data_IF_037383294375
#
_entry.id   IF_037383294375
#
_cell.length_a   1.000
_cell.length_b   1.000
_cell.length_c   1.000
_cell.angle_alpha   90.00
_cell.angle_beta   90.00
_cell.angle_gamma   90.00
#
_symmetry.space_group_name_H-M   'P 1'
#
loop_
_entity.id
_entity.type
_entity.pdbx_description
1 polymer ?
#
# COMPACT_ATOMS: atom_id res chain seq x y z
N UNK A 1 -10.49 11.39 9.65
CA UNK A 1 -9.70 10.39 8.44
C UNK A 1 -10.63 10.03 7.49
N UNK A 2 -10.20 9.51 5.92
CA UNK A 2 -11.73 8.93 4.93
C UNK A 2 -11.15 7.35 5.14
N UNK A 3 -12.17 6.80 4.98
CA UNK A 3 -12.04 5.30 4.51
C UNK A 3 -11.29 5.31 3.07
N UNK A 4 -10.52 4.17 3.31
CA UNK A 4 -9.46 3.92 1.87
C UNK A 4 -9.91 2.90 1.57
N UNK A 5 -10.40 1.95 0.28
CA UNK A 5 -10.26 1.20 -0.18
C UNK A 5 -9.43 0.61 -0.45
N UNK A 6 -9.02 -0.74 -0.01
CA UNK A 6 -7.83 -1.62 -0.38
C UNK A 6 -7.53 -1.48 -1.96
N UNK A 7 -6.53 -1.49 -2.51
CA UNK A 7 -5.75 -1.22 -4.09
C UNK A 7 -6.07 -2.68 -4.48
N UNK A 8 -6.93 -2.43 -5.90
CA UNK A 8 -6.91 -3.75 -6.30
C UNK A 8 -5.58 -3.87 -7.44
N UNK A 9 -4.16 -4.37 -7.07
CA UNK A 9 -2.97 -4.38 -7.66
C UNK A 9 -3.33 -5.38 -8.72
N UNK A 10 -2.99 -5.31 -9.90
CA UNK A 10 -2.38 -6.29 -10.90
C UNK A 10 -1.87 -7.47 -10.68
N UNK A 11 -2.09 -8.93 -10.86
CA UNK A 11 -1.58 -10.00 -10.57
C UNK A 11 0.54 -9.70 -11.02
N UNK A 12 0.36 -9.29 -11.90
CA UNK A 12 1.70 -9.41 -12.73
C UNK A 12 2.39 -8.27 -11.72
N UNK A 13 2.07 -7.04 -11.08
CA UNK A 13 2.60 -6.54 -10.06
C UNK A 13 2.89 -7.15 -8.82
N UNK A 14 1.60 -7.79 -8.23
CA UNK A 14 2.27 -8.45 -6.96
C UNK A 14 3.29 -9.55 -7.39
N UNK A 15 3.20 -10.28 -7.97
CA UNK A 15 4.25 -11.46 -8.67
C UNK A 15 5.53 -10.51 -8.55
N UNK A 16 5.83 -9.32 -9.24
CA UNK A 16 7.21 -8.79 -9.31
C UNK A 16 7.52 -7.93 -8.16
N UNK A 17 6.57 -7.49 -7.38
CA UNK A 17 6.78 -7.05 -6.13
C UNK A 17 7.50 -8.18 -5.02
N UNK A 18 6.99 -9.50 -4.93
CA UNK A 18 6.94 -10.57 -4.21
C UNK A 18 8.61 -10.99 -4.59
N UNK A 19 8.89 -11.24 -5.93
CA UNK A 19 9.89 -11.54 -6.57
C UNK A 19 11.10 -10.85 -6.15
N UNK A 20 10.86 -9.11 -6.55
CA UNK A 20 11.75 -8.71 -5.86
C UNK A 20 12.40 -8.32 -4.41
N UNK A 21 11.11 -8.58 -3.42
CA UNK A 21 11.63 -8.38 -1.95
C UNK A 21 12.05 -10.09 -1.36
N UNK A 22 11.58 -11.01 -2.06
CA UNK A 22 12.22 -12.41 -1.97
C UNK A 22 13.66 -12.03 -2.30
N UNK A 23 13.93 -11.55 -3.54
CA UNK A 23 15.46 -11.29 -4.20
C UNK A 23 16.03 -10.71 -3.08
N UNK A 24 16.03 -9.29 -2.92
CA UNK A 24 16.72 -8.58 -1.81
C UNK A 24 16.90 -9.15 -0.56
N UNK A 25 15.90 -10.07 0.31
CA UNK A 25 16.03 -10.51 0.95
C UNK A 25 16.74 -12.02 1.39
N UNK A 26 17.07 -12.30 -0.27
CA UNK A 26 17.69 -13.79 -0.54
C UNK A 26 19.29 -12.90 -0.35
N UNK A 27 19.24 -11.83 -1.25
CA UNK A 27 20.80 -10.97 -1.49
C UNK A 27 21.45 -10.86 0.00
N UNK A 28 20.55 -10.31 1.29
CA UNK A 28 20.87 -9.93 2.29
C UNK A 28 21.14 -11.23 3.70
N UNK A 29 20.56 -12.45 3.06
CA UNK A 29 20.70 -13.51 3.81
C UNK A 29 21.75 -14.49 3.88
N UNK A 30 21.56 -14.40 1.85
CA UNK A 30 22.65 -15.88 1.40
C UNK A 30 24.45 -15.13 1.61
N UNK A 31 24.89 -15.57 2.75
CA UNK A 31 26.13 -14.90 3.07
C UNK A 31 27.16 -15.87 2.47
N UNK A 32 28.29 -15.19 2.49
CA UNK A 32 29.73 -16.31 2.16
C UNK A 32 29.68 -17.77 2.99
N UNK A 33 29.27 -18.13 4.25
CA UNK A 33 29.13 -19.14 4.98
C UNK A 33 27.43 -19.83 4.06
N UNK A 34 26.75 -18.94 4.28
CA UNK A 34 25.51 -20.04 3.24
C UNK A 34 25.85 -20.67 2.13
N UNK A 35 26.83 -20.09 1.14
CA UNK A 35 26.93 -20.33 0.06
C UNK A 35 28.47 -21.53 0.23
N UNK A 36 29.07 -21.46 1.55
CA UNK A 36 30.00 -22.61 1.71
C UNK A 36 29.28 -23.50 1.99
N UNK A 37 28.21 -23.74 2.62
CA UNK A 37 27.60 -25.26 2.88
C UNK A 37 26.85 -25.62 1.82
N UNK A 38 26.21 -24.79 0.45
CA UNK A 38 25.95 -25.50 -0.66
C UNK A 38 26.62 -25.76 -1.26
N UNK A 39 28.23 -24.75 -1.48
CA UNK A 39 29.31 -25.65 -2.31
C UNK A 39 29.80 -26.67 -1.55
N UNK A 40 30.04 -27.38 -0.37
CA UNK A 40 30.42 -28.30 0.21
C UNK A 40 29.38 -29.73 -0.24
N UNK A 41 28.25 -29.48 -0.72
CA UNK A 41 27.45 -30.22 -0.88
C UNK A 41 27.29 -30.64 -1.98
N UNK A 42 27.50 -29.71 -3.52
CA UNK A 42 26.72 -29.94 -4.11
C UNK A 42 27.41 -29.32 -5.39
N UNK A 43 28.68 -29.48 -4.93
CA UNK A 43 30.13 -28.64 -5.82
C UNK A 43 30.00 -29.40 -7.67
N UNK A 44 30.44 -30.89 -7.36
CA UNK A 44 30.26 -31.68 -8.22
C UNK A 44 29.31 -31.63 -9.37
N UNK A 45 28.11 -31.71 -8.63
CA UNK A 45 26.93 -31.76 -9.50
C UNK A 45 26.44 -30.40 -10.19
N UNK A 46 26.94 -29.27 -10.06
CA UNK A 46 27.08 -27.74 -9.79
C UNK A 46 28.00 -27.68 -11.00
N UNK A 47 29.36 -28.20 -10.76
CA UNK A 47 30.18 -27.53 -11.72
C UNK A 47 29.92 -28.87 -13.03
N UNK A 48 30.12 -30.00 -13.11
CA UNK A 48 29.26 -30.49 -14.02
C UNK A 48 27.77 -30.32 -15.26
N UNK A 49 27.28 -29.81 -14.10
CA UNK A 49 25.98 -29.31 -15.15
C UNK A 49 26.19 -27.76 -15.65
N UNK A 50 26.34 -27.06 -14.96
CA UNK A 50 27.35 -25.35 -15.42
C UNK A 50 28.40 -25.25 -15.25
N UNK A 51 29.51 -25.72 -15.21
CA UNK A 51 30.61 -25.76 -15.56
C UNK A 51 31.33 -24.43 -14.96
N UNK A 52 30.35 -24.02 -13.69
CA UNK A 52 30.58 -23.38 -12.72
C UNK A 52 30.04 -23.62 -11.12
N UNK A 53 30.66 -23.62 -9.94
CA UNK A 53 30.45 -23.38 -8.43
C UNK A 53 30.47 -22.08 -7.95
N UNK A 54 29.33 -21.10 -7.72
CA UNK A 54 29.70 -19.73 -7.24
C UNK A 54 28.61 -18.93 -6.63
N UNK A 55 28.43 -18.07 -5.93
CA UNK A 55 27.39 -17.59 -5.36
C UNK A 55 26.29 -16.60 -5.97
N UNK A 56 27.01 -16.35 -7.28
CA UNK A 56 25.89 -16.07 -8.57
C UNK A 56 24.92 -17.28 -9.00
N UNK A 57 25.70 -18.34 -9.51
CA UNK A 57 24.72 -19.62 -9.59
C UNK A 57 23.41 -19.87 -8.68
N UNK A 58 24.68 -19.67 -7.46
CA UNK A 58 23.54 -20.37 -6.34
C UNK A 58 22.41 -19.54 -6.06
N UNK A 59 22.67 -18.19 -5.53
CA UNK A 59 21.38 -17.20 -5.73
C UNK A 59 20.23 -17.39 -7.30
N UNK A 60 21.02 -17.72 -8.16
CA UNK A 60 19.56 -17.88 -9.15
C UNK A 60 19.68 -19.16 -9.54
N UNK A 61 19.63 -20.31 -9.00
CA UNK A 61 18.80 -21.16 -8.75
C UNK A 61 18.08 -21.16 -7.24
N UNK A 62 17.94 -20.79 -6.46
CA UNK A 62 17.45 -20.19 -5.45
C UNK A 62 16.16 -19.22 -5.57
N UNK A 63 16.60 -17.96 -6.64
CA UNK A 63 15.84 -17.33 -6.86
C UNK A 63 14.29 -17.62 -7.86
N UNK A 64 15.23 -19.07 -8.56
CA UNK A 64 13.96 -19.51 -9.84
C UNK A 64 13.36 -20.57 -8.84
N UNK A 65 13.59 -21.09 -7.75
CA UNK A 65 12.81 -21.93 -6.96
C UNK A 65 12.04 -20.86 -6.44
N UNK A 66 11.96 -20.04 -5.62
CA UNK A 66 10.93 -19.25 -4.88
C UNK A 66 10.35 -18.31 -6.18
N UNK A 67 10.31 -18.00 -7.06
CA UNK A 67 9.61 -17.28 -7.93
C UNK A 67 8.85 -18.43 -9.27
N UNK A 68 8.63 -19.61 -8.63
CA UNK A 68 8.68 -20.94 -9.70
C UNK A 68 8.76 -20.76 -11.01
N UNK A 69 10.21 -20.31 -11.49
CA UNK A 69 10.75 -20.09 -12.87
C UNK A 69 11.17 -21.10 -13.23
N UNK A 70 11.18 -21.28 -15.05
CA UNK A 70 11.51 -22.46 -15.84
C UNK A 70 12.81 -22.32 -16.49
N UNK A 71 14.36 -21.90 -15.82
CA UNK A 71 15.42 -20.99 -16.32
C UNK A 71 15.72 -21.81 -17.45
N UNK A 72 15.28 -23.37 -17.09
CA UNK A 72 15.82 -24.53 -18.58
C UNK A 72 15.38 -24.24 -19.91
N UNK A 73 13.84 -24.60 -19.66
CA UNK A 73 12.65 -23.83 -20.81
C UNK A 73 13.15 -22.92 -21.61
N UNK A 74 12.80 -21.63 -20.40
CA UNK A 74 13.09 -20.11 -20.94
C UNK A 74 15.05 -20.16 -21.60
N UNK A 75 15.79 -20.54 -21.25
CA UNK A 75 17.32 -20.73 -22.08
C UNK A 75 17.28 -21.43 -23.34
N UNK A 76 16.86 -22.57 -23.25
CA UNK A 76 16.19 -23.29 -24.34
C UNK A 76 15.25 -23.07 -25.42
N UNK A 77 14.18 -22.08 -25.09
CA UNK A 77 13.41 -21.64 -25.87
C UNK A 77 13.95 -20.11 -25.98
N UNK A 78 15.09 -19.74 -26.04
CA UNK A 78 15.44 -17.74 -25.94
C UNK A 78 15.64 -18.36 -27.64
N UNK A 79 15.24 -17.24 -28.57
CA UNK A 79 15.48 -17.02 -29.92
C UNK A 79 17.15 -16.64 -30.69
N UNK A 80 17.53 -17.64 -31.40
CA UNK A 80 19.25 -17.03 -31.92
C UNK A 80 20.25 -17.29 -30.82
N UNK A 81 20.63 -19.12 -30.71
CA UNK A 81 21.47 -18.72 -29.61
C UNK A 81 22.70 -18.32 -29.48
N UNK A 82 23.20 -17.67 -30.69
CA UNK A 82 24.57 -17.32 -31.20
C UNK A 82 24.61 -15.90 -31.27
N UNK A 83 24.15 -14.89 -30.72
CA UNK A 83 24.50 -13.79 -30.45
C UNK A 83 24.79 -13.21 -28.97
N UNK A 84 25.13 -11.64 -28.59
CA UNK A 84 25.45 -11.23 -27.76
C UNK A 84 24.70 -11.13 -26.42
N UNK A 85 23.16 -10.96 -26.77
CA UNK A 85 22.14 -11.26 -26.53
C UNK A 85 21.47 -12.03 -25.36
N UNK A 86 21.74 -13.32 -26.54
CA UNK A 86 21.49 -14.80 -25.57
C UNK A 86 22.26 -14.99 -24.62
N UNK A 87 23.84 -14.77 -24.34
CA UNK A 87 24.87 -14.46 -23.60
C UNK A 87 24.53 -13.46 -22.58
N UNK A 88 23.87 -12.50 -22.38
CA UNK A 88 23.50 -11.47 -21.88
C UNK A 88 22.34 -12.29 -20.58
N UNK A 89 21.64 -13.19 -21.39
CA UNK A 89 19.64 -13.69 -21.47
C UNK A 89 20.50 -14.73 -20.18
N UNK A 90 21.31 -16.24 -20.44
CA UNK A 90 22.24 -17.23 -19.82
C UNK A 90 22.39 -16.48 -18.61
N UNK A 91 23.19 -15.21 -18.50
CA UNK A 91 24.11 -15.22 -17.90
C UNK A 91 23.06 -14.14 -16.93
N UNK A 92 21.91 -13.55 -17.02
CA UNK A 92 21.01 -12.88 -15.98
C UNK A 92 20.12 -14.33 -15.15
N UNK A 93 19.94 -15.13 -16.15
CA UNK A 93 19.06 -16.25 -15.59
C UNK A 93 20.10 -17.13 -14.47
N UNK A 94 21.44 -18.02 -15.00
CA UNK A 94 21.45 -18.87 -14.30
C UNK A 94 23.04 -18.01 -13.32
N UNK A 95 23.53 -16.82 -13.51
CA UNK A 95 24.16 -16.52 -13.08
C UNK A 95 25.51 -16.73 -13.35
N UNK A 96 25.69 -17.50 -14.71
CA UNK A 96 27.43 -17.59 -15.19
C UNK A 96 26.73 -17.43 -16.49
N UNK A 97 28.15 -17.19 -18.00
CA UNK A 97 27.80 -17.63 -18.73
C UNK A 97 29.67 -18.03 -19.53
N UNK A 98 29.90 -18.85 -18.84
CA UNK A 98 31.32 -19.50 -18.90
C UNK A 98 31.26 -20.52 -20.48
N UNK A 99 32.47 -20.63 -20.73
CA UNK A 99 32.81 -21.31 -22.39
C UNK A 99 31.88 -22.41 -21.73
N UNK A 100 31.84 -23.55 -21.18
CA UNK A 100 31.20 -25.29 -20.74
C UNK A 100 29.43 -24.78 -20.96
N UNK A 101 29.42 -24.37 -20.22
CA UNK A 101 27.43 -24.07 -20.28
C UNK A 101 27.00 -23.78 -21.35
N UNK A 102 27.57 -22.43 -21.91
CA UNK A 102 27.15 -22.43 -23.50
C UNK A 102 27.67 -23.04 -24.73
N UNK A 103 28.69 -23.65 -24.94
CA UNK A 103 28.63 -24.99 -25.28
C UNK A 103 27.61 -25.92 -25.22
N UNK A 104 27.03 -26.05 -23.69
CA UNK A 104 26.38 -27.37 -23.64
C UNK A 104 25.11 -27.02 -23.97
N UNK A 105 24.37 -25.73 -24.20
CA UNK A 105 23.36 -25.39 -24.26
C UNK A 105 23.41 -25.39 -25.97
N UNK A 106 24.20 -24.72 -26.75
CA UNK A 106 24.21 -24.67 -27.74
C UNK A 106 24.31 -26.20 -29.05
N UNK A 107 25.27 -26.93 -27.98
CA UNK A 107 25.23 -28.52 -28.36
C UNK A 107 24.26 -29.49 -28.29
N UNK A 108 22.68 -28.87 -27.43
CA UNK A 108 21.81 -29.62 -26.96
C UNK A 108 22.01 -30.39 -25.87
N UNK A 109 23.03 -30.16 -25.09
CA UNK A 109 23.59 -31.13 -24.30
C UNK A 109 23.27 -30.52 -22.47
N UNK A 110 22.53 -29.32 -22.38
CA UNK A 110 22.01 -28.52 -21.15
C UNK A 110 21.01 -29.26 -21.23
N UNK A 111 21.02 -30.21 -20.21
CA UNK A 111 19.66 -31.09 -19.49
C UNK A 111 18.94 -30.66 -18.54
N UNK A 112 17.37 -31.29 -18.49
CA UNK A 112 16.63 -30.11 -17.14
C UNK A 112 17.22 -30.92 -16.12
N UNK A 113 17.69 -30.03 -15.31
CA UNK A 113 18.34 -30.40 -14.16
C UNK A 113 17.39 -30.03 -12.70
N UNK A 114 15.90 -29.51 -13.30
CA UNK A 114 14.95 -29.67 -12.18
C UNK A 114 14.49 -31.01 -11.81
N UNK A 115 14.70 -31.77 -13.15
CA UNK A 115 14.74 -33.38 -12.92
C UNK A 115 15.90 -34.27 -11.71
N UNK A 116 16.60 -33.92 -11.58
CA UNK A 116 17.75 -34.57 -11.41
C UNK A 116 17.50 -34.34 -9.43
N UNK A 117 18.18 -35.60 -9.30
CA UNK A 117 17.89 -36.02 -7.62
C UNK A 117 19.23 -34.75 -6.32
N UNK A 118 20.03 -34.30 -7.05
CA UNK A 118 20.84 -33.19 -6.58
C UNK A 118 20.20 -31.57 -6.88
N UNK A 119 19.25 -31.39 -7.60
CA UNK A 119 19.01 -29.95 -7.50
C UNK A 119 17.47 -30.48 -6.18
N UNK A 120 16.74 -31.47 -6.56
CA UNK A 120 15.85 -31.83 -5.10
C UNK A 120 16.65 -31.57 -3.98
N UNK A 121 17.52 -32.35 -3.98
CA UNK A 121 18.27 -32.32 -2.44
C UNK A 121 19.20 -30.72 -2.14
N UNK A 122 19.80 -29.86 -3.60
CA UNK A 122 19.86 -28.70 -2.78
C UNK A 122 18.70 -27.93 -2.45
N UNK A 123 17.82 -28.49 -3.49
CA UNK A 123 16.62 -27.19 -2.31
C UNK A 123 15.85 -27.84 -1.69
N UNK A 124 16.24 -28.69 -0.55
CA UNK A 124 15.60 -29.26 0.30
C UNK A 124 16.60 -29.02 1.53
N UNK A 125 18.10 -28.73 1.54
CA UNK A 125 19.06 -27.92 1.99
C UNK A 125 18.70 -26.70 2.18
N UNK A 126 18.51 -25.86 0.77
CA UNK A 126 18.04 -24.58 0.55
C UNK A 126 16.85 -23.73 1.62
N UNK A 127 15.95 -24.60 1.53
CA UNK A 127 14.61 -24.61 2.74
C UNK A 127 15.26 -25.27 4.42
N UNK A 128 15.86 -25.71 4.54
CA UNK A 128 16.62 -25.95 5.96
C UNK A 128 17.08 -24.69 6.65
N UNK A 129 18.11 -24.47 5.38
CA UNK A 129 18.65 -23.21 5.76
C UNK A 129 18.46 -22.21 5.78
N UNK A 130 17.40 -21.59 4.69
CA UNK A 130 16.59 -20.56 5.28
C UNK A 130 15.89 -20.47 6.14
N UNK A 131 14.79 -21.88 6.44
CA UNK A 131 13.74 -21.67 7.76
C UNK A 131 14.61 -21.01 9.01
N UNK A 132 15.75 -22.19 9.21
CA UNK A 132 16.43 -21.51 10.15
C UNK A 132 17.25 -19.92 10.25
N UNK A 133 17.48 -19.29 9.18
CA UNK A 133 18.02 -17.90 9.31
C UNK A 133 16.91 -17.31 9.44
N UNK A 134 15.39 -17.36 8.82
CA UNK A 134 13.98 -16.37 8.85
C UNK A 134 13.34 -16.91 9.76
N UNK A 135 13.76 -17.75 10.87
CA UNK A 135 13.08 -18.69 11.80
C UNK A 135 11.93 -17.77 12.70
N UNK A 136 12.42 -16.48 12.77
CA UNK A 136 11.68 -15.56 13.61
C UNK A 136 10.39 -14.86 12.71
N UNK A 137 10.78 -14.70 11.48
CA UNK A 137 9.20 -14.40 10.14
C UNK A 137 8.69 -15.82 10.21
N UNK A 138 9.21 -16.80 10.07
CA UNK A 138 7.97 -18.02 9.54
C UNK A 138 7.43 -18.11 10.79
N UNK A 139 7.84 -18.38 12.18
CA UNK A 139 6.95 -18.32 13.61
C UNK A 139 6.28 -16.86 13.41
N UNK A 140 6.23 -15.85 13.01
CA UNK A 140 5.23 -14.86 13.02
C UNK A 140 4.32 -15.15 12.29
N UNK A 141 4.72 -15.80 10.88
CA UNK A 141 3.55 -15.98 9.82
C UNK A 141 2.57 -16.85 10.68
N UNK A 142 3.44 -17.75 11.04
CA UNK A 142 2.75 -18.90 11.47
C UNK A 142 1.65 -19.25 12.52
N UNK A 143 2.11 -17.57 13.42
CA UNK A 143 1.27 -17.29 14.73
C UNK A 143 0.23 -16.65 14.00
N UNK A 144 0.37 -15.82 12.82
CA UNK A 144 -0.68 -15.02 12.54
C UNK A 144 -2.16 -15.82 11.64
N UNK A 145 -1.53 -16.60 10.99
CA UNK A 145 -1.99 -17.72 10.03
C UNK A 145 -2.60 -18.93 11.05
N UNK A 146 -2.55 -19.07 11.87
CA UNK A 146 -2.50 -19.93 12.53
C UNK A 146 -1.94 -21.29 12.35
N UNK A 147 -1.30 -21.67 11.08
CA UNK A 147 -0.77 -22.90 10.58
C UNK A 147 1.06 -22.73 10.11
N UNK A 148 1.73 -24.12 9.88
CA UNK A 148 2.67 -24.25 9.55
C UNK A 148 3.14 -24.24 8.22
N UNK A 149 4.04 -23.74 8.11
CA UNK A 149 4.87 -23.44 6.69
C UNK A 149 6.07 -24.38 6.46
N UNK A 150 6.63 -24.87 5.48
CA UNK A 150 7.67 -25.68 4.84
C UNK A 150 8.55 -24.70 4.45
N UNK A 151 8.14 -24.27 3.19
CA UNK A 151 8.40 -23.15 2.42
C UNK A 151 8.89 -22.04 2.30
N UNK A 152 9.87 -21.41 2.37
CA UNK A 152 10.44 -19.91 2.85
C UNK A 152 9.78 -19.21 1.58
N UNK A 153 9.28 -19.43 -0.16
CA UNK A 153 8.41 -18.74 -0.51
C UNK A 153 7.18 -18.32 0.06
N UNK A 154 6.68 -19.29 0.33
CA UNK A 154 5.29 -19.05 0.66
C UNK A 154 5.03 -18.54 1.88
N UNK A 155 5.32 -18.48 3.38
CA UNK A 155 5.32 -17.65 4.35
C UNK A 155 5.93 -16.40 4.10
N UNK A 156 6.63 -15.84 3.31
CA UNK A 156 7.74 -14.74 2.76
C UNK A 156 6.61 -13.82 1.92
N UNK A 157 5.99 -14.51 0.99
CA UNK A 157 4.77 -14.14 -0.06
C UNK A 157 3.50 -13.95 1.21
N UNK A 158 2.72 -14.68 1.73
CA UNK A 158 2.29 -14.34 2.83
C UNK A 158 2.42 -12.79 3.77
N UNK A 159 3.96 -12.62 4.39
CA UNK A 159 3.98 -11.53 4.92
C UNK A 159 4.11 -10.24 3.67
N UNK A 160 4.78 -10.00 2.55
CA UNK A 160 4.24 -9.32 1.80
C UNK A 160 3.02 -8.36 1.52
N UNK A 161 1.87 -10.07 1.29
CA UNK A 161 0.77 -9.45 1.15
C UNK A 161 -0.54 -9.56 2.45
N UNK A 162 0.29 -9.69 3.82
CA UNK A 162 -0.28 -9.56 4.56
C UNK A 162 -2.00 -8.35 5.16
N UNK A 163 -3.23 -8.61 5.37
CA UNK A 163 -3.91 -8.07 5.52
C UNK A 163 -3.88 -7.13 6.74
N UNK A 164 -4.61 -5.63 6.39
CA UNK A 164 -4.95 -5.00 7.24
C UNK A 164 -5.26 -5.63 8.85
N UNK A 165 -6.36 -6.36 8.66
CA UNK A 165 -7.45 -6.72 9.81
C UNK A 165 -6.20 -8.25 10.56
N UNK A 166 -5.43 -8.61 9.96
CA UNK A 166 -4.18 -9.77 10.41
C UNK A 166 -3.46 -8.73 10.91
N UNK A 167 -2.69 -7.63 10.86
CA UNK A 167 -1.95 -7.30 11.14
C UNK A 167 -2.69 -6.36 12.81
N UNK A 168 -3.59 -5.83 12.33
CA UNK A 168 -4.52 -5.11 13.54
C UNK A 168 -4.77 -6.12 14.65
N UNK A 169 -5.06 -7.84 14.49
CA UNK A 169 -4.93 -8.26 15.35
C UNK A 169 -3.86 -8.63 16.10
N UNK A 170 -2.90 -9.14 15.08
CA UNK A 170 -1.79 -9.31 15.69
C UNK A 170 -0.87 -8.35 17.34
N UNK A 171 -1.02 -6.77 16.57
CA UNK A 171 -0.68 -5.79 17.18
C UNK A 171 -1.35 -5.69 18.41
N UNK A 172 -2.80 -5.85 18.38
CA UNK A 172 -3.60 -5.67 19.84
C UNK A 172 -3.06 -6.76 21.06
N UNK A 173 -2.83 -7.98 20.17
CA UNK A 173 -2.18 -9.13 20.86
C UNK A 173 -0.93 -8.53 21.42
N UNK A 174 -0.12 -8.36 20.69
CA UNK A 174 1.64 -7.83 21.43
C UNK A 174 1.74 -6.39 22.05
N UNK A 175 1.10 -5.33 22.09
CA UNK A 175 0.52 -4.65 22.18
C UNK A 175 2.09 -3.66 23.22
N UNK A 176 2.98 -4.45 23.39
CA UNK A 176 4.48 -4.34 24.58
C UNK A 176 5.81 -5.03 23.67
N UNK A 177 5.66 -5.61 22.51
CA UNK A 177 6.95 -6.61 22.04
C UNK A 177 8.02 -5.89 21.56
N UNK A 178 9.09 -5.23 22.08
CA UNK A 178 10.18 -4.60 21.88
C UNK A 178 10.97 -5.75 20.55
N UNK A 179 10.19 -5.60 19.70
CA UNK A 179 10.95 -6.26 18.01
C UNK A 179 12.21 -6.17 17.00
N UNK A 180 11.62 -4.63 17.73
CA UNK A 180 13.12 -4.07 16.23
C UNK A 180 13.95 -4.35 16.45
N UNK A 181 15.10 -4.85 16.90
CA UNK A 181 16.31 -5.57 16.38
C UNK A 181 16.16 -6.65 15.54
N UNK A 182 15.04 -7.98 15.87
CA UNK A 182 14.87 -9.12 15.18
C UNK A 182 14.58 -9.24 13.87
N UNK A 183 14.15 -7.94 13.39
CA UNK A 183 13.03 -7.57 12.18
C UNK A 183 14.06 -6.67 10.94
N UNK A 184 14.95 -6.16 11.90
CA UNK A 184 16.18 -5.24 11.05
C UNK A 184 16.60 -5.12 9.56
N UNK A 185 16.79 -6.94 9.06
CA UNK A 185 16.97 -7.36 8.07
C UNK A 185 15.68 -7.22 7.01
N UNK A 186 14.59 -7.45 7.56
CA UNK A 186 13.21 -6.70 6.71
C UNK A 186 13.17 -5.23 6.04
N UNK A 187 12.83 -4.50 7.08
CA UNK A 187 13.12 -2.98 7.72
C UNK A 187 13.97 -2.29 6.51
N UNK A 188 15.36 -3.17 6.11
CA UNK A 188 16.15 -2.63 5.28
C UNK A 188 16.05 -2.77 4.18
N UNK A 189 14.87 -4.08 3.38
CA UNK A 189 15.28 -4.18 2.70
C UNK A 189 14.16 -2.75 1.67
N UNK A 190 13.09 -1.86 2.96
CA UNK A 190 12.19 -1.36 2.20
C UNK A 190 12.74 -0.38 1.21
N UNK A 191 12.87 -0.37 0.09
CA UNK A 191 12.82 1.03 -0.56
C UNK A 191 12.20 1.50 -1.66
N UNK A 192 10.69 1.70 -1.51
CA UNK A 192 9.48 1.68 -2.99
C UNK A 192 9.92 2.77 -3.98
N UNK A 193 11.24 3.38 -4.27
CA UNK A 193 12.01 4.43 -5.27
C UNK A 193 12.64 3.73 -6.55
N UNK A 194 12.97 2.28 -6.31
CA UNK A 194 13.24 1.39 -7.03
C UNK A 194 12.60 1.37 -8.11
N UNK A 195 13.01 0.72 -9.38
CA UNK A 195 12.39 0.20 -10.42
C UNK A 195 11.85 -1.18 -10.30
N UNK A 196 10.90 -1.76 -10.59
CA UNK A 196 10.75 -3.24 -11.21
C UNK A 196 9.93 -3.67 -12.00
N UNK A 197 10.44 -4.95 -13.11
CA UNK A 197 9.71 -5.03 -14.36
C UNK A 197 8.13 -5.63 -14.21
N UNK A 198 7.43 -4.83 -14.86
CA UNK A 198 6.06 -5.52 -15.02
C UNK A 198 6.00 -5.28 -16.14
N UNK A 199 5.30 -6.40 -16.60
CA UNK A 199 4.38 -6.75 -18.71
C UNK A 199 5.94 -6.12 -18.96
N UNK A 200 7.15 -6.76 -18.84
CA UNK A 200 8.23 -5.81 -19.69
C UNK A 200 8.90 -4.38 -19.58
N UNK A 201 7.59 -3.42 -19.19
CA UNK A 201 8.14 -2.21 -18.97
C UNK A 201 8.66 -1.70 -17.51
N UNK A 202 9.70 -1.09 -17.43
CA UNK A 202 10.20 -0.67 -15.98
C UNK A 202 9.76 0.44 -15.48
N UNK A 203 9.06 -0.20 -14.30
CA UNK A 203 8.20 1.03 -13.66
C UNK A 203 9.23 1.15 -12.35
N UNK A 204 8.50 2.09 -11.63
CA UNK A 204 8.97 2.70 -10.32
C UNK A 204 7.62 2.42 -9.03
N UNK A 205 8.08 1.64 -8.18
CA UNK A 205 7.40 0.55 -7.53
C UNK A 205 6.27 1.96 -6.55
N UNK A 206 6.54 2.99 -5.85
CA UNK A 206 5.92 3.36 -5.46
C UNK A 206 4.49 4.45 -6.57
N UNK A 207 5.37 4.80 -8.10
CA UNK A 207 4.13 5.62 -8.75
C UNK A 207 3.32 4.49 -9.15
N UNK A 208 3.81 3.31 -9.66
CA UNK A 208 2.60 2.31 -9.91
C UNK A 208 1.75 1.78 -8.20
N UNK A 209 2.25 1.94 -7.59
CA UNK A 209 1.83 1.41 -6.22
C UNK A 209 0.43 2.91 -5.97
N UNK A 210 0.68 3.93 -6.33
CA UNK A 210 -0.34 5.05 -6.68
C UNK A 210 -1.08 5.31 -7.69
N UNK A 211 -0.78 5.03 -8.82
CA UNK A 211 -1.54 4.72 -9.85
C UNK A 211 -2.70 3.56 -9.47
N UNK A 212 -2.26 2.97 -8.19
CA UNK A 212 -3.24 1.47 -8.49
C UNK A 212 -4.53 1.59 -7.42
N UNK A 213 -4.62 3.21 -7.13
CA UNK A 213 -5.93 3.48 -6.06
C UNK A 213 -6.61 3.99 -7.27
N UNK A 214 -6.43 4.64 -8.85
CA UNK A 214 -6.93 5.67 -9.41
C UNK A 214 -7.20 5.04 -10.45
N UNK A 215 -8.62 4.56 -10.52
CA UNK A 215 -9.27 4.05 -12.12
C UNK A 215 -9.24 4.80 -13.13
N UNK A 216 -9.79 4.32 -14.27
CA UNK A 216 -10.06 4.95 -15.47
C UNK A 216 -10.18 6.05 -15.47
N UNK A 217 -11.53 6.34 -15.10
CA UNK A 217 -12.53 7.81 -14.64
C UNK A 217 -11.76 8.60 -13.76
N UNK A 218 -10.26 8.46 -13.74
CA UNK A 218 -9.50 8.96 -12.44
C UNK A 218 -10.30 9.30 -10.81
N UNK A 219 -11.12 8.23 -10.75
CA UNK A 219 -11.52 8.36 -9.19
C UNK A 219 -10.85 7.75 -8.55
N UNK A 220 -10.71 7.64 -7.44
CA UNK A 220 -10.33 6.40 -6.02
C UNK A 220 -9.69 6.93 -5.09
N UNK A 221 -8.10 7.83 -5.54
CA UNK A 221 -7.30 8.44 -4.55
C UNK A 221 -7.06 9.50 -4.53
N UNK A 222 -7.86 10.71 -5.00
CA UNK A 222 -6.82 11.92 -5.30
C UNK A 222 -6.49 12.97 -4.13
N UNK A 223 -6.56 12.85 -2.88
CA UNK A 223 -6.82 13.62 -1.87
C UNK A 223 -6.25 13.11 -0.66
N UNK A 224 -5.20 13.40 -0.03
CA UNK A 224 -4.77 12.14 0.98
C UNK A 224 -6.09 11.98 2.16
N UNK A 225 -6.28 10.84 2.25
CA UNK A 225 -7.25 10.24 3.13
C UNK A 225 -6.83 10.67 4.89
N UNK A 226 -5.85 11.20 5.25
CA UNK A 226 -5.57 11.30 6.44
C UNK A 226 -6.63 12.65 6.76
N UNK A 227 -6.24 13.87 6.14
CA UNK A 227 -6.76 14.65 6.29
C UNK A 227 -7.97 15.49 5.53
N UNK A 228 -8.41 15.07 3.91
CA UNK A 228 -9.11 15.23 3.50
C UNK A 228 -9.03 16.75 2.48
N UNK A 229 -7.80 17.18 2.57
CA UNK A 229 -6.95 18.69 2.17
C UNK A 229 -6.33 18.46 1.07
N UNK A 230 -5.28 17.64 0.97
CA UNK A 230 -4.12 17.94 -0.28
C UNK A 230 -4.20 17.12 -1.14
N UNK A 231 -4.58 17.52 -2.44
CA UNK A 231 -3.73 16.47 -3.32
C UNK A 231 -2.64 16.01 -3.16
N UNK A 232 -2.76 14.58 -4.07
CA UNK A 232 -1.41 13.86 -3.91
C UNK A 232 -1.01 13.02 -5.10
N UNK A 233 -1.90 13.47 -6.15
CA UNK A 233 -1.95 12.65 -7.46
C UNK A 233 -0.03 13.23 -8.21
N UNK A 234 0.01 11.96 -8.49
CA UNK A 234 1.29 12.20 -9.28
C UNK A 234 1.44 13.08 -10.57
N UNK A 235 2.53 13.63 -10.59
CA UNK A 235 2.89 14.74 -12.15
C UNK A 235 4.04 13.95 -12.83
N UNK A 236 3.51 13.51 -14.11
CA UNK A 236 4.71 12.32 -14.70
C UNK A 236 5.06 11.73 -13.90
N UNK A 237 6.49 11.18 -13.26
CA UNK A 237 7.50 10.57 -12.62
C UNK A 237 7.56 11.39 -11.22
N UNK A 238 6.87 12.21 -11.10
CA UNK A 238 6.92 12.90 -10.25
C UNK A 238 5.95 12.59 -8.74
N UNK A 239 6.09 12.14 -7.44
CA UNK A 239 4.93 11.53 -6.57
C UNK A 239 4.40 13.17 -5.64
N UNK A 240 3.56 12.87 -5.87
CA UNK A 240 2.37 14.03 -5.31
C UNK A 240 1.91 13.53 -3.39
N UNK A 241 2.23 12.42 -3.64
CA UNK A 241 1.96 11.62 -2.64
C UNK A 241 3.41 11.01 -1.48
N UNK A 242 3.42 11.04 -0.55
CA UNK A 242 4.31 9.73 0.71
C UNK A 242 3.50 8.67 1.13
N UNK A 243 4.18 7.70 1.05
CA UNK A 243 3.96 6.17 0.92
C UNK A 243 4.02 6.15 2.71
N UNK A 244 3.52 6.02 3.74
CA UNK A 244 3.61 6.41 4.62
C UNK A 244 3.25 4.54 5.48
N UNK A 245 3.93 4.51 6.34
CA UNK A 245 3.56 3.10 6.97
C UNK A 245 2.50 3.41 8.26
N UNK A 246 1.57 2.79 8.03
CA UNK A 246 0.40 2.98 9.14
C UNK A 246 1.35 2.25 10.47
N UNK A 247 1.35 1.10 10.67
CA UNK A 247 2.39 0.34 11.53
C UNK A 247 3.45 0.70 11.42
N UNK A 248 4.25 2.01 11.66
CA UNK A 248 5.80 2.16 11.96
C UNK A 248 6.74 1.45 11.84
N UNK A 249 7.69 1.35 10.78
CA UNK A 249 8.47 0.06 10.41
C UNK A 249 9.82 0.16 11.34
N UNK A 250 9.81 1.20 12.69
CA UNK A 250 10.39 1.31 13.91
C UNK A 250 10.56 0.74 14.92
N UNK A 251 8.89 0.77 15.03
CA UNK A 251 8.12 -0.07 16.07
C UNK A 251 7.58 -1.87 15.39
N UNK A 252 7.00 -1.47 14.50
CA UNK A 252 6.74 -3.23 13.81
C UNK A 252 7.57 -2.95 12.31
N UNK A 253 8.85 -3.51 12.36
CA UNK A 253 10.03 -3.60 11.10
C UNK A 253 9.18 -4.71 10.73
N UNK A 254 8.84 -6.20 11.05
CA UNK A 254 8.10 -6.65 9.92
C UNK A 254 7.25 -6.68 9.12
N UNK A 255 6.03 -5.63 9.32
CA UNK A 255 5.26 -5.28 8.66
C UNK A 255 5.70 -4.30 7.38
N UNK A 256 7.20 -3.74 7.35
CA UNK A 256 7.92 -2.49 7.05
C UNK A 256 7.58 -2.90 5.18
N UNK A 257 7.27 -4.35 4.61
CA UNK A 257 7.24 -4.44 3.21
C UNK A 257 6.25 -5.05 2.69
N UNK A 258 5.25 -5.03 3.57
CA UNK A 258 3.78 -5.20 3.63
C UNK A 258 2.89 -4.41 2.54
N UNK A 259 2.42 -4.73 1.67
CA UNK A 259 2.11 -3.69 0.22
C UNK A 259 0.85 -3.13 1.02
N UNK A 260 -0.34 -3.79 2.33
CA UNK A 260 -1.56 -2.72 2.91
C UNK A 260 -0.90 -2.51 4.01
N UNK A 261 0.48 -2.14 4.35
CA UNK A 261 0.80 -1.59 5.40
C UNK A 261 1.23 -0.10 4.89
N UNK A 262 1.04 0.23 3.45
CA UNK A 262 1.36 1.45 2.77
C UNK A 262 0.23 2.59 2.43
N UNK A 263 0.06 3.59 3.12
CA UNK A 263 -1.12 4.75 3.01
C UNK A 263 -0.33 5.69 2.44
N UNK A 264 -0.59 5.74 1.01
CA UNK A 264 -0.52 7.11 0.60
C UNK A 264 -1.23 8.42 0.79
N UNK A 265 -0.30 9.29 1.53
CA UNK A 265 -0.81 10.71 2.01
C UNK A 265 0.41 12.17 1.85
N UNK A 266 -0.17 13.09 2.31
CA UNK A 266 0.25 13.77 1.58
C UNK A 266 1.66 14.15 2.41
N UNK A 267 2.80 14.99 2.50
CA UNK A 267 3.81 14.98 3.29
C UNK A 267 3.80 15.63 4.51
N UNK A 268 2.58 16.59 4.89
CA UNK A 268 2.21 17.20 5.47
C UNK A 268 1.84 16.16 7.02
N UNK A 269 0.89 15.13 6.26
CA UNK A 269 0.04 14.49 7.11
C UNK A 269 1.02 13.56 7.75
N UNK A 270 2.25 12.64 6.36
CA UNK A 270 2.90 12.02 7.31
C UNK A 270 4.30 12.05 7.93
N UNK A 271 4.76 14.15 7.97
CA UNK A 271 5.26 14.32 9.04
C UNK A 271 4.87 14.41 10.11
N UNK A 272 3.64 15.24 10.15
CA UNK A 272 3.09 14.93 11.51
C UNK A 272 2.83 13.90 12.77
N UNK A 273 2.44 12.77 11.69
CA UNK A 273 2.60 11.82 12.29
C UNK A 273 3.61 11.26 12.54
N UNK A 274 4.72 11.02 11.77
CA UNK A 274 5.87 11.04 12.04
C UNK A 274 6.39 9.18 12.44
N UNK A 275 6.70 8.99 13.69
CA UNK A 275 6.23 7.74 14.76
C UNK A 275 5.57 7.33 15.59
N UNK A 276 4.52 8.45 15.14
CA UNK A 276 3.48 8.14 16.19
C UNK A 276 2.76 7.56 15.78
N UNK A 277 1.44 6.65 16.60
CA UNK A 277 0.80 5.26 16.62
C UNK A 277 -0.58 6.12 16.36
N UNK A 278 -0.89 5.98 14.54
CA UNK A 278 -2.40 6.04 14.49
C UNK A 278 -3.08 4.72 14.88
N UNK A 279 -4.35 4.61 15.50
CA UNK A 279 -5.44 3.52 15.66
C UNK A 279 -6.51 3.09 14.91
N UNK A 280 -6.99 4.16 13.95
CA UNK A 280 -7.64 3.83 12.89
C UNK A 280 -7.10 3.73 11.72
N UNK A 281 -7.10 2.56 11.52
CA UNK A 281 -6.42 1.96 9.98
C UNK A 281 -7.26 2.58 8.80
N UNK A 282 -7.13 3.43 7.81
CA UNK A 282 -7.98 3.92 6.42
C UNK A 282 -8.53 2.88 5.68
N UNK A 283 -7.46 1.33 5.60
CA UNK A 283 -8.11 0.55 5.12
C UNK A 283 -9.37 -0.40 5.78
N UNK A 284 -9.51 0.17 7.35
CA UNK A 284 -10.62 -0.60 7.90
C UNK A 284 -11.37 0.25 8.39
N UNK A 285 -12.47 -0.31 7.27
CA UNK A 285 -14.06 0.54 8.18
C UNK A 285 -14.36 -0.12 9.47
N UNK A 286 -14.65 1.04 10.05
CA UNK A 286 -15.63 0.78 11.43
C UNK A 286 -16.87 1.87 11.62
N UNK A 287 -17.83 1.41 11.75
CA UNK A 287 -19.03 2.61 11.86
C UNK A 287 -18.88 3.14 13.27
N UNK A 288 -18.48 2.72 14.18
CA UNK A 288 -17.93 3.47 15.46
C UNK A 288 -17.27 4.93 15.19
N UNK A 289 -16.49 4.72 13.94
CA UNK A 289 -15.33 6.05 13.78
C UNK A 289 -15.62 7.07 13.16
N UNK A 290 -17.29 6.81 12.95
CA UNK A 290 -17.97 7.84 11.98
C UNK A 290 -17.18 9.78 12.30
N UNK A 291 -17.31 10.26 11.58
CA UNK A 291 -16.60 11.48 12.38
C UNK A 291 -17.44 12.43 11.25
N UNK A 292 -17.94 13.81 11.75
CA UNK A 292 -18.36 14.96 11.00
C UNK A 292 -17.93 16.27 11.59
N UNK A 293 -17.88 17.16 10.71
CA UNK A 293 -17.49 18.28 11.06
C UNK A 293 -19.00 19.13 11.27
N UNK A 294 -18.88 19.93 12.60
CA UNK A 294 -19.72 20.67 13.02
C UNK A 294 -19.48 21.94 13.03
N UNK A 295 -20.37 23.01 12.86
CA UNK A 295 -20.45 24.71 13.11
C UNK A 295 -21.13 25.05 14.04
N UNK A 296 -20.06 25.35 15.15
CA UNK A 296 -21.30 26.41 15.92
C UNK A 296 -20.61 27.84 16.05
N UNK A 297 -21.90 28.22 16.08
CA UNK A 297 -22.27 29.65 16.35
C UNK A 297 -21.41 30.26 17.77
N UNK A 298 -20.26 31.18 17.23
CA UNK A 298 -19.35 31.78 18.54
C UNK A 298 -19.42 33.38 18.09
N UNK A 299 -19.23 34.22 19.21
CA UNK A 299 -19.11 35.44 19.22
C UNK A 299 -18.15 36.00 18.14
N UNK A 300 -17.36 35.38 17.29
CA UNK A 300 -16.42 35.90 15.78
C UNK A 300 -17.14 35.02 14.83
N UNK A 301 -18.47 34.79 14.99
CA UNK A 301 -19.52 34.41 13.97
C UNK A 301 -19.14 32.76 13.76
N UNK A 302 -18.45 31.61 13.79
CA UNK A 302 -18.59 30.30 13.75
C UNK A 302 -17.39 29.86 14.04
N UNK A 303 -17.40 28.28 14.97
CA UNK A 303 -16.11 27.67 14.77
C UNK A 303 -16.56 26.47 14.46
N UNK A 304 -15.10 25.95 14.02
CA UNK A 304 -15.23 24.68 13.00
C UNK A 304 -14.60 23.35 14.03
N UNK A 305 -15.72 22.25 14.58
CA UNK A 305 -15.11 21.45 15.40
C UNK A 305 -15.41 20.19 14.65
N UNK A 306 -14.48 19.11 15.02
CA UNK A 306 -14.87 17.64 14.71
C UNK A 306 -15.21 16.81 15.50
N UNK A 307 -16.63 16.49 15.23
CA UNK A 307 -17.40 15.48 16.40
C UNK A 307 -17.42 14.08 15.94
N UNK A 308 -17.66 13.09 16.64
CA UNK A 308 -18.32 11.89 15.74
C UNK A 308 -19.71 11.92 16.07
N UNK A 309 -20.12 11.25 14.90
CA UNK A 309 -21.73 10.95 14.96
C UNK A 309 -21.86 9.63 14.93
N UNK A 310 -23.28 9.43 15.95
CA UNK A 310 -23.52 8.16 16.67
C UNK A 310 -24.86 8.06 16.12
N UNK A 311 -25.20 7.15 15.18
CA UNK A 311 -26.31 7.64 14.41
C UNK A 311 -27.75 8.95 14.75
N UNK A 312 -26.65 9.42 14.19
CA UNK A 312 -27.55 10.87 13.96
C UNK A 312 -27.02 11.79 15.17
N UNK A 313 -26.27 11.57 15.73
CA UNK A 313 -26.59 12.60 17.37
C UNK A 313 -24.86 12.84 17.07
N UNK A 314 -24.16 14.03 17.55
CA UNK A 314 -23.19 14.42 17.75
C UNK A 314 -22.57 14.41 18.52
N UNK A 315 -21.34 13.35 18.90
CA UNK A 315 -20.50 13.91 20.33
C UNK A 315 -19.63 14.50 20.19
N UNK A 316 -18.94 14.86 21.53
CA UNK A 316 -17.27 15.20 21.55
C UNK A 316 -16.45 14.02 21.53
N UNK A 317 -15.57 14.39 21.20
CA UNK A 317 -14.29 13.60 21.24
C UNK A 317 -13.64 13.17 22.34
N UNK A 318 -13.80 13.99 23.20
CA UNK A 318 -12.95 13.57 24.74
C UNK A 318 -13.81 11.83 24.98
N UNK A 319 -15.17 11.25 24.61
CA UNK A 319 -15.16 9.77 25.17
C UNK A 319 -14.83 8.85 23.92
N UNK A 320 -14.00 9.29 23.10
CA UNK A 320 -13.36 8.14 22.08
C UNK A 320 -12.09 8.55 22.01
N UNK A 321 -11.10 7.67 22.76
CA UNK A 321 -9.93 7.79 22.63
C UNK A 321 -9.06 7.83 21.81
N UNK A 322 -9.56 6.61 20.91
CA UNK A 322 -9.00 6.61 19.46
C UNK A 322 -9.10 7.55 18.32
N UNK A 323 -10.07 7.77 18.23
CA UNK A 323 -10.47 9.11 17.60
C UNK A 323 -10.07 10.71 17.66
N UNK A 324 -9.77 11.16 19.55
CA UNK A 324 -9.38 11.92 19.58
C UNK A 324 -7.47 11.92 19.91
N UNK A 325 -7.39 10.38 19.87
CA UNK A 325 -5.59 10.67 19.64
C UNK A 325 -5.50 10.76 18.21
N UNK A 326 -5.99 10.09 17.05
CA UNK A 326 -5.68 10.03 15.83
C UNK A 326 -5.76 11.49 15.11
N UNK A 327 -6.89 11.97 15.31
CA UNK A 327 -7.40 13.63 14.28
C UNK A 327 -6.72 14.54 15.48
N UNK A 328 -7.03 14.78 16.72
CA UNK A 328 -6.81 16.05 17.25
C UNK A 328 -5.08 16.27 17.89
N UNK A 329 -4.47 14.92 18.78
CA UNK A 329 -3.26 14.54 19.16
C UNK A 329 -2.25 14.63 18.63
N UNK A 330 -2.60 13.76 17.39
CA UNK A 330 -1.48 13.20 16.07
C UNK A 330 -1.38 13.99 15.14
N UNK A 331 -2.64 14.11 14.18
CA UNK A 331 -2.78 14.60 13.01
C UNK A 331 -3.10 15.93 13.41
N UNK A 332 -3.85 16.67 14.52
CA UNK A 332 -3.96 18.33 14.40
C UNK A 332 -4.87 18.73 13.40
N UNK A 333 -5.81 17.51 13.31
CA UNK A 333 -6.88 18.35 12.09
C UNK A 333 -7.94 19.45 12.59
N UNK A 334 -8.26 19.30 14.14
CA UNK A 334 -8.96 20.96 14.42
C UNK A 334 -7.89 21.72 13.99
N UNK A 335 -6.66 22.06 14.77
CA UNK A 335 -5.83 23.13 13.60
C UNK A 335 -5.54 23.23 12.17
N UNK A 336 -5.65 22.49 11.70
CA UNK A 336 -5.55 22.45 10.26
C UNK A 336 -6.83 22.76 9.34
N UNK A 337 -7.68 22.74 9.68
CA UNK A 337 -9.29 23.14 9.26
C UNK A 337 -9.55 24.56 10.19
N UNK A 338 -8.85 24.91 10.68
CA UNK A 338 -9.39 26.50 11.60
C UNK A 338 -8.86 27.31 10.02
N UNK A 339 -8.10 27.23 9.51
CA UNK A 339 -8.25 28.08 8.50
C UNK A 339 -9.51 28.40 7.43
N UNK A 340 -10.09 27.65 7.07
CA UNK A 340 -11.28 27.19 6.67
C UNK A 340 -13.13 28.05 6.86
N UNK A 341 -12.48 28.80 7.63
CA UNK A 341 -13.50 30.13 8.08
C UNK A 341 -14.18 30.57 7.11
N UNK A 342 -13.28 31.11 6.00
CA UNK A 342 -13.73 31.78 4.88
C UNK A 342 -14.97 30.84 3.93
N UNK A 343 -14.36 30.09 3.73
CA UNK A 343 -15.21 28.75 3.19
C UNK A 343 -15.94 28.24 3.85
N UNK A 344 -16.33 28.81 5.02
CA UNK A 344 -17.67 28.19 6.09
C UNK A 344 -18.83 29.82 5.75
N UNK A 345 -18.05 30.78 5.56
CA UNK A 345 -18.35 32.23 5.58
C UNK A 345 -19.23 32.51 3.93
N UNK A 346 -18.41 31.84 3.22
CA UNK A 346 -18.74 31.89 1.65
C UNK A 346 -20.30 30.90 1.38
N UNK A 347 -19.85 30.23 1.87
CA UNK A 347 -21.38 28.82 1.96
C UNK A 347 -22.01 29.85 2.78
N UNK A 348 -21.94 30.18 3.93
CA UNK A 348 -23.50 31.04 4.45
C UNK A 348 -23.96 32.20 3.59
N UNK A 349 -22.98 32.86 2.97
CA UNK A 349 -23.12 34.80 2.59
C UNK A 349 -24.14 33.62 0.97
N UNK A 350 -24.00 32.64 0.31
CA UNK A 350 -24.55 32.38 -0.78
C UNK A 350 -25.75 31.85 0.08
N UNK A 351 -26.08 30.97 1.20
CA UNK A 351 -27.40 30.71 1.26
C UNK A 351 -28.13 31.90 1.53
N UNK A 352 -27.64 33.15 2.45
CA UNK A 352 -28.49 34.06 2.22
C UNK A 352 -28.92 34.67 1.18
N UNK A 353 -28.52 34.97 -0.17
CA UNK A 353 -28.50 35.32 -0.82
C UNK A 353 -29.54 34.15 -1.56
N UNK A 354 -29.43 33.03 -1.55
CA UNK A 354 -30.69 32.26 -2.19
C UNK A 354 -31.54 31.93 -1.23
N UNK A 355 -32.14 32.80 -0.41
CA UNK A 355 -33.01 32.49 0.55
C UNK A 355 -34.10 32.00 0.06
N UNK A 356 -34.94 31.59 0.82
CA UNK A 356 -36.42 30.95 0.59
C UNK A 356 -37.65 31.96 -0.48
N UNK A 357 -37.27 32.84 -0.59
CA UNK A 357 -38.59 33.48 -1.38
C UNK A 357 -37.61 33.16 -2.92
N UNK A 358 -36.56 33.58 -2.84
CA UNK A 358 -35.41 33.46 -4.16
C UNK A 358 -35.43 32.33 -5.14
N UNK A 359 -35.56 31.04 -3.88
CA UNK A 359 -35.79 30.15 -4.64
C UNK A 359 -36.85 29.66 -4.62
N UNK A 360 -37.94 29.84 -3.70
CA UNK A 360 -39.93 29.70 -4.71
C UNK A 360 -39.59 30.18 -5.84
N UNK A 361 -38.73 31.28 -6.23
CA UNK A 361 -39.46 32.15 -7.34
C UNK A 361 -38.09 31.49 -8.92
N UNK A 362 -37.08 30.71 -8.45
CA UNK A 362 -36.51 29.95 -9.25
C UNK A 362 -36.97 28.88 -9.59
N UNK A 363 -37.90 28.35 -8.23
CA UNK A 363 -39.11 27.03 -8.22
C UNK A 363 -40.32 27.52 -9.60
N UNK A 364 -40.61 28.40 -9.44
CA UNK A 364 -41.30 28.97 -10.54
C UNK A 364 -41.14 29.35 -11.37
N UNK A 365 -40.02 29.20 -12.11
CA UNK A 365 -39.13 29.28 -13.25
C UNK A 365 -39.41 28.28 -14.27
N UNK A 366 -39.06 26.78 -13.01
CA UNK A 366 -38.90 25.68 -13.97
C UNK A 366 -39.96 24.84 -13.98
N UNK A 367 -39.85 23.69 -15.26
CA UNK A 367 -40.73 22.69 -14.95
C UNK A 367 -40.67 21.72 -14.10
N UNK A 368 -40.82 20.53 -13.82
CA UNK A 368 -40.21 19.62 -13.36
C UNK A 368 -40.62 19.33 -11.62
N UNK A 369 -40.15 18.24 -11.25
CA UNK A 369 -40.51 17.64 -9.55
C UNK A 369 -39.26 18.76 -8.52
N UNK A 370 -40.61 19.17 -7.69
CA UNK A 370 -39.68 20.19 -7.08
C UNK A 370 -38.25 20.07 -6.21
N UNK A 371 -38.48 18.39 -6.13
CA UNK A 371 -37.53 17.48 -5.16
C UNK A 371 -36.05 17.52 -5.87
N UNK A 372 -36.32 17.57 -7.34
CA UNK A 372 -35.26 17.70 -8.28
C UNK A 372 -35.01 18.61 -9.04
N UNK A 373 -35.35 19.78 -8.71
CA UNK A 373 -35.40 21.16 -8.64
C UNK A 373 -34.77 22.26 -7.33
N UNK A 374 -35.02 21.53 -6.17
CA UNK A 374 -34.44 22.01 -5.56
C UNK A 374 -32.92 21.48 -5.28
N UNK A 375 -32.72 20.27 -5.63
CA UNK A 375 -30.95 19.35 -5.77
C UNK A 375 -30.42 20.13 -6.80
N UNK A 376 -31.17 20.85 -7.74
CA UNK A 376 -30.24 21.06 -8.43
C UNK A 376 -30.24 22.82 -7.86
N UNK A 377 -30.90 23.57 -7.25
CA UNK A 377 -30.56 24.69 -6.56
C UNK A 377 -29.63 24.50 -5.64
N UNK A 378 -29.63 23.30 -4.77
CA UNK A 378 -28.45 23.27 -3.87
C UNK A 378 -27.52 22.87 -4.64
N UNK A 379 -27.37 22.06 -5.59
CA UNK A 379 -26.00 21.66 -6.74
C UNK A 379 -25.57 23.04 -7.22
N UNK A 380 -25.85 24.45 -7.92
CA UNK A 380 -25.56 25.41 -8.18
C UNK A 380 -24.72 26.47 -6.93
N UNK A 381 -25.22 26.33 -5.98
CA UNK A 381 -24.99 26.77 -4.82
C UNK A 381 -23.67 26.02 -3.67
N UNK A 382 -23.50 24.97 -3.97
CA UNK A 382 -22.83 24.65 -3.54
C UNK A 382 -21.68 23.38 -4.04
N UNK A 383 -22.13 23.05 -5.41
CA UNK A 383 -21.22 22.28 -6.12
C UNK A 383 -21.77 21.09 -6.10
N UNK A 384 -21.68 20.23 -7.00
CA UNK A 384 -21.87 18.82 -6.97
C UNK A 384 -21.44 18.25 -5.67
N UNK A 385 -20.26 18.59 -4.54
CA UNK A 385 -19.80 18.41 -3.81
C UNK A 385 -20.82 17.45 -3.06
N UNK A 386 -22.12 17.74 -2.56
CA UNK A 386 -22.98 18.16 -1.83
C UNK A 386 -24.15 16.34 -1.95
N UNK A 387 -23.65 16.05 -2.93
CA UNK A 387 -24.66 14.67 -3.91
C UNK A 387 -23.71 13.74 -3.97
N UNK A 388 -21.95 14.20 -3.52
CA UNK A 388 -21.32 12.71 -3.69
C UNK A 388 -21.31 11.94 -2.77
N UNK A 389 -21.20 10.84 -3.10
CA UNK A 389 -21.18 9.82 -2.01
C UNK A 389 -19.41 9.50 -1.18
N UNK A 390 -20.08 9.14 -0.21
CA UNK A 390 -18.55 9.02 1.26
C UNK A 390 -17.26 8.55 0.63
N UNK A 391 -17.65 7.69 -0.19
CA UNK A 391 -16.56 6.82 -0.71
C UNK A 391 -16.12 7.59 -1.64
N UNK A 392 -16.47 8.71 -2.71
CA UNK A 392 -16.10 9.68 -3.72
C UNK A 392 -15.72 10.53 -2.75
N UNK A 393 -15.90 11.41 -1.70
CA UNK A 393 -15.25 12.80 -1.10
C UNK A 393 -13.79 12.84 -1.25
N UNK A 394 -13.29 11.15 -0.72
CA UNK A 394 -11.80 10.87 -0.98
C UNK A 394 -11.18 11.50 -2.14
N UNK A 395 -12.18 11.61 -3.49
CA UNK A 395 -11.10 11.97 -4.60
C UNK A 395 -11.38 14.19 -4.40
N UNK A 396 -12.11 14.65 -3.67
CA UNK A 396 -12.43 16.11 -3.76
C UNK A 396 -11.92 16.61 -2.25
N UNK A 397 -10.87 17.80 -2.90
CA UNK A 397 -10.26 18.34 -1.95
C UNK A 397 -10.91 19.05 -1.11
N UNK A 398 -11.08 19.24 0.50
CA UNK A 398 -11.97 19.62 1.48
C UNK A 398 -13.72 18.68 1.23
N UNK A 399 -13.84 17.96 0.24
CA UNK A 399 -14.93 17.20 0.14
C UNK A 399 -15.91 16.86 1.45
N UNK A 400 -15.38 16.13 2.24
CA UNK A 400 -16.14 15.87 3.48
C UNK A 400 -16.09 17.03 4.50
N UNK A 401 -15.73 17.95 4.38
CA UNK A 401 -15.72 19.26 5.37
C UNK A 401 -16.80 19.99 4.38
N UNK A 402 -16.62 20.26 3.11
CA UNK A 402 -17.70 20.93 2.69
C UNK A 402 -19.64 20.34 2.21
N UNK A 403 -19.06 18.91 2.34
CA UNK A 403 -20.45 18.39 2.84
C UNK A 403 -21.25 18.46 3.90
N UNK A 404 -20.76 17.90 5.18
CA UNK A 404 -20.85 17.81 6.28
C UNK A 404 -21.05 19.67 6.66
N UNK A 405 -20.56 20.76 6.67
CA UNK A 405 -20.95 21.89 6.19
C UNK A 405 -22.31 22.29 5.85
N UNK A 406 -22.43 21.72 4.67
CA UNK A 406 -23.56 21.84 3.75
C UNK A 406 -24.95 21.15 4.62
N UNK A 407 -24.92 19.76 5.18
CA UNK A 407 -25.90 19.21 5.59
C UNK A 407 -25.86 20.21 7.09
N UNK A 408 -25.18 20.58 7.34
CA UNK A 408 -25.36 21.42 8.60
C UNK A 408 -26.18 23.15 8.57
N UNK A 409 -25.80 23.55 7.27
CA UNK A 409 -26.30 24.87 7.43
C UNK A 409 -27.78 24.60 6.61
N UNK A 410 -28.20 23.66 5.95
CA UNK A 410 -29.37 22.67 5.37
C UNK A 410 -30.13 22.44 6.50
N UNK A 411 -29.68 22.01 7.55
CA UNK A 411 -30.68 21.43 9.02
C UNK A 411 -30.84 23.06 9.76
N UNK A 412 -30.17 23.70 9.83
CA UNK A 412 -30.92 25.38 10.14
C UNK A 412 -32.48 26.02 9.54
N UNK A 413 -32.18 26.18 8.07
CA UNK A 413 -33.08 26.06 6.98
C UNK A 413 -34.16 25.18 7.54
N UNK A 414 -34.42 24.01 8.15
CA UNK A 414 -35.47 23.35 7.97
C UNK A 414 -35.64 23.45 9.45
N UNK A 415 -35.62 24.50 10.42
CA UNK A 415 -35.91 24.53 11.74
C UNK A 415 -36.49 25.96 11.60
N UNK A 416 -36.44 26.85 10.94
CA UNK A 416 -37.24 28.36 10.98
C UNK A 416 -38.46 28.32 10.39
#
# INVERSE_FOLDING_TARGET
MMHLKLPNYPQEFVDAYIKFMISKYIDSVVSRYFVRIIKNNFREDLEATFGYCGPTLIKSLIREYCSQEDYFNEINNFPNQQDTEFKKFVSGKIGTKNKFIMQKIRNSHFNDYKRELWYNNLITKFEQLMNRRSQKIKNLVEEIEGRQFSSFAEYFEILILLEPQRMEAYINNHSNNDSGNDFKKIKDLYNLSEQITIMGNSEKINCFMIQNFIDSDSRGLLVCPYCNRNYINTRDRSLGAEMDHFYNKDTFPMFSISLYNFIPSCSTCNRIKGTKTLKINPYLRNDTQKVKFDLITDLDGYRIEIKQDQDGNLHTLAETEDLKNDLIDILKLDEAYKVHKIEVREMLDREKEYNEKYREDLKNMFLGEEIEIDKKIDALIYGDIIFTSEDDLINKSLGKFRKDVYEKIKGWRGTN
#
